data_IF_935537017460
#
_entry.id   IF_935537017460
#
_cell.length_a   1.000
_cell.length_b   1.000
_cell.length_c   1.000
_cell.angle_alpha   90.00
_cell.angle_beta   90.00
_cell.angle_gamma   90.00
#
_symmetry.space_group_name_H-M   'P 1'
#
loop_
_entity.id
_entity.type
_entity.pdbx_description
1 polymer ?
#
# COMPACT_ATOMS: atom_id res chain seq x y z
N UNK A 1 5.32 -34.69 -12.64
CA UNK A 1 6.33 -35.46 -13.49
C UNK A 1 7.20 -36.15 -12.93
N UNK A 2 7.74 -37.30 -13.57
CA UNK A 2 8.25 -38.77 -13.10
C UNK A 2 9.92 -38.68 -13.62
N UNK A 3 10.95 -38.64 -12.73
CA UNK A 3 12.35 -39.17 -13.45
C UNK A 3 12.66 -40.68 -13.12
N UNK A 4 13.23 -41.22 -14.19
CA UNK A 4 13.54 -42.32 -14.10
C UNK A 4 15.14 -42.51 -14.63
N UNK A 5 15.99 -42.51 -14.00
CA UNK A 5 17.74 -42.87 -14.06
C UNK A 5 18.01 -43.89 -14.50
N UNK A 6 18.53 -44.39 -15.59
CA UNK A 6 19.00 -45.58 -15.51
C UNK A 6 20.90 -45.18 -15.14
N UNK A 7 21.29 -45.91 -14.10
CA UNK A 7 22.33 -46.11 -13.98
C UNK A 7 23.65 -46.61 -14.44
N UNK A 8 23.19 -47.07 -15.26
CA UNK A 8 24.08 -48.04 -16.61
C UNK A 8 24.80 -46.88 -17.14
N UNK A 9 24.09 -45.89 -18.04
CA UNK A 9 24.57 -45.64 -19.38
C UNK A 9 24.50 -43.98 -19.26
N UNK A 10 24.07 -43.47 -17.70
CA UNK A 10 23.41 -41.96 -17.53
C UNK A 10 22.63 -41.26 -18.04
N UNK A 11 21.59 -42.03 -18.84
CA UNK A 11 20.55 -41.11 -19.66
C UNK A 11 19.61 -41.14 -18.94
N UNK A 12 19.03 -39.63 -18.29
CA UNK A 12 17.27 -39.43 -18.04
C UNK A 12 16.73 -39.37 -18.90
N UNK A 13 15.72 -40.38 -18.50
CA UNK A 13 14.47 -40.14 -19.04
C UNK A 13 13.18 -39.42 -18.13
N UNK A 14 13.10 -38.24 -18.72
CA UNK A 14 11.80 -37.87 -18.09
C UNK A 14 10.60 -37.52 -18.62
N UNK A 15 9.43 -38.08 -18.25
CA UNK A 15 8.16 -38.55 -18.68
C UNK A 15 7.32 -37.49 -17.67
N UNK A 16 6.74 -36.20 -18.52
CA UNK A 16 6.13 -35.33 -18.06
C UNK A 16 4.82 -35.72 -18.29
N UNK A 17 3.34 -35.41 -17.37
CA UNK A 17 2.71 -36.01 -16.88
C UNK A 17 1.62 -34.60 -17.13
N UNK A 18 1.06 -34.38 -17.78
CA UNK A 18 0.55 -32.63 -18.12
C UNK A 18 -1.07 -32.81 -17.74
N UNK A 19 -1.71 -33.16 -17.16
CA UNK A 19 -3.13 -33.43 -16.58
C UNK A 19 -2.76 -34.42 -15.55
N UNK A 20 -3.16 -34.00 -14.36
CA UNK A 20 -3.41 -34.99 -13.12
C UNK A 20 -4.90 -35.31 -13.60
N UNK A 21 -5.11 -36.28 -12.91
CA UNK A 21 -6.45 -37.42 -12.53
C UNK A 21 -7.10 -36.55 -12.26
N UNK A 22 -8.29 -35.43 -12.26
CA UNK A 22 -9.80 -35.10 -11.51
C UNK A 22 -9.46 -33.32 -11.18
N UNK A 23 -8.30 -32.83 -11.92
CA UNK A 23 -8.29 -31.25 -11.98
C UNK A 23 -8.95 -30.93 -13.65
N UNK A 24 -10.21 -30.05 -13.90
CA UNK A 24 -10.14 -29.21 -15.04
C UNK A 24 -8.90 -28.17 -14.71
N UNK A 25 -9.00 -27.95 -16.10
CA UNK A 25 -8.20 -26.71 -16.25
C UNK A 25 -8.14 -25.52 -15.19
N UNK A 26 -7.49 -25.34 -14.40
CA UNK A 26 -6.88 -24.19 -13.62
C UNK A 26 -6.66 -23.08 -14.32
N UNK A 27 -7.82 -22.41 -14.83
CA UNK A 27 -7.19 -21.04 -15.56
C UNK A 27 -6.81 -19.70 -15.05
N UNK A 28 -6.90 -19.52 -13.50
CA UNK A 28 -6.55 -19.29 -12.11
C UNK A 28 -4.91 -19.14 -12.47
N UNK A 29 -4.58 -20.62 -12.09
CA UNK A 29 -3.38 -20.63 -11.86
C UNK A 29 -2.53 -20.59 -13.32
N UNK A 30 -3.06 -19.87 -14.48
CA UNK A 30 -2.47 -19.83 -15.58
C UNK A 30 -1.39 -18.30 -15.66
N UNK A 31 -0.28 -18.08 -16.15
CA UNK A 31 0.54 -16.47 -16.42
C UNK A 31 -0.14 -15.83 -17.46
N UNK A 32 -0.31 -14.80 -16.91
CA UNK A 32 -0.40 -13.66 -18.76
C UNK A 32 0.36 -13.50 -19.78
N UNK A 33 -0.33 -13.72 -21.00
CA UNK A 33 0.87 -13.89 -21.99
C UNK A 33 1.21 -12.32 -21.85
N UNK A 34 2.59 -12.43 -22.72
CA UNK A 34 3.46 -11.28 -23.36
C UNK A 34 2.68 -10.42 -24.29
N UNK A 35 1.64 -10.40 -24.53
CA UNK A 35 0.89 -9.96 -25.41
C UNK A 35 -0.59 -8.99 -24.20
N UNK A 36 -1.07 -10.03 -23.55
CA UNK A 36 -1.87 -9.04 -22.23
C UNK A 36 -1.34 -8.61 -21.46
N UNK A 37 -0.03 -8.73 -20.99
CA UNK A 37 0.91 -7.86 -20.14
C UNK A 37 1.59 -6.28 -21.15
N UNK A 38 1.75 -6.91 -22.12
CA UNK A 38 1.89 -5.24 -22.89
C UNK A 38 1.11 -4.61 -23.14
N UNK A 39 -0.56 -5.20 -23.53
CA UNK A 39 -1.40 -4.06 -23.26
C UNK A 39 -1.86 -3.87 -22.55
N UNK A 40 -1.76 -4.25 -21.40
CA UNK A 40 -1.75 -3.41 -19.61
C UNK A 40 -0.85 -2.85 -19.19
N UNK A 41 0.16 -2.36 -19.74
CA UNK A 41 1.75 -1.73 -19.34
C UNK A 41 1.55 -0.37 -20.46
N UNK A 42 0.68 -0.52 -21.73
CA UNK A 42 0.53 0.66 -22.38
C UNK A 42 -0.52 1.52 -21.84
N UNK A 43 -1.59 0.61 -21.32
CA UNK A 43 -2.89 1.48 -20.24
C UNK A 43 -2.00 2.54 -19.24
N UNK A 44 -0.95 1.56 -18.11
CA UNK A 44 -0.42 1.76 -17.27
C UNK A 44 0.19 3.73 -17.83
N UNK A 45 0.77 3.21 -19.04
CA UNK A 45 2.01 4.58 -19.95
C UNK A 45 1.23 5.30 -19.68
N UNK A 46 -0.54 5.31 -19.95
CA UNK A 46 -1.05 6.27 -20.18
C UNK A 46 -1.64 7.26 -18.95
N UNK A 47 -1.13 6.37 -17.89
CA UNK A 47 -1.88 7.12 -16.31
C UNK A 47 -3.30 6.51 -16.33
N UNK A 48 -4.06 5.39 -16.81
CA UNK A 48 -4.75 4.99 -16.51
C UNK A 48 -5.03 4.46 -15.05
N UNK A 49 -6.12 4.85 -14.54
CA UNK A 49 -5.54 3.66 -12.33
C UNK A 49 -6.47 2.46 -12.69
N UNK A 50 -5.90 2.07 -11.81
CA UNK A 50 -5.79 0.12 -11.71
C UNK A 50 -7.49 -0.36 -12.30
N UNK A 51 -8.36 0.37 -11.29
CA UNK A 51 -9.87 0.31 -11.46
C UNK A 51 -10.36 0.06 -12.59
N UNK A 52 -9.80 1.19 -13.76
CA UNK A 52 -10.57 1.57 -14.75
C UNK A 52 -9.88 0.13 -15.75
N UNK A 53 -8.51 0.08 -15.73
CA UNK A 53 -8.22 -1.01 -16.52
C UNK A 53 -8.75 -2.49 -16.34
N UNK A 54 -8.86 -2.80 -14.51
CA UNK A 54 -9.60 -3.96 -14.42
C UNK A 54 -11.10 -4.27 -14.82
N UNK A 55 -11.55 -3.15 -14.68
CA UNK A 55 -12.87 -3.13 -15.48
C UNK A 55 -13.31 -3.12 -16.70
N UNK A 56 -12.64 -2.46 -17.57
CA UNK A 56 -12.25 -3.14 -18.93
C UNK A 56 -12.28 -4.21 -19.32
N UNK A 57 -11.00 -4.50 -18.52
CA UNK A 57 -10.37 -6.00 -18.59
C UNK A 57 -11.70 -7.62 -18.36
N UNK A 58 -12.19 -6.82 -17.72
CA UNK A 58 -13.60 -7.85 -16.79
C UNK A 58 -14.65 -8.00 -17.38
N UNK A 59 -15.18 -6.56 -17.68
CA UNK A 59 -16.56 -6.00 -18.88
C UNK A 59 -16.12 -6.53 -20.63
N UNK A 60 -15.08 -6.72 -20.87
CA UNK A 60 -14.44 -7.15 -22.16
C UNK A 60 -15.22 -8.91 -22.20
N UNK A 61 -16.41 -9.05 -23.13
CA UNK A 61 -17.34 -9.92 -23.27
C UNK A 61 -16.60 -10.78 -24.20
N UNK A 62 -15.99 -11.80 -23.57
CA UNK A 62 -15.49 -13.00 -24.56
C UNK A 62 -16.29 -14.24 -24.41
N UNK A 63 -16.78 -15.12 -25.48
CA UNK A 63 -17.80 -16.54 -24.88
C UNK A 63 -17.10 -17.20 -23.97
N UNK A 64 -15.70 -17.22 -23.87
CA UNK A 64 -14.41 -17.74 -22.80
C UNK A 64 -13.61 -17.51 -21.74
N UNK A 65 -13.80 -18.09 -20.79
CA UNK A 65 -13.12 -17.24 -19.48
C UNK A 65 -11.81 -17.72 -19.77
N UNK A 66 -10.37 -16.80 -19.98
CA UNK A 66 -9.86 -16.72 -19.96
C UNK A 66 -8.95 -16.20 -18.62
N UNK A 67 -7.52 -16.49 -18.82
CA UNK A 67 -6.63 -15.81 -17.78
C UNK A 67 -6.67 -13.98 -17.24
N UNK A 68 -6.74 -13.43 -18.54
CA UNK A 68 -6.86 -12.10 -18.35
C UNK A 68 -8.16 -11.88 -18.03
N UNK A 69 -9.39 -11.93 -17.73
CA UNK A 69 -10.55 -11.35 -16.92
C UNK A 69 -10.27 -12.32 -15.84
N UNK A 70 -9.54 -12.81 -15.10
CA UNK A 70 -9.06 -12.85 -13.81
C UNK A 70 -8.00 -12.05 -12.93
N UNK A 71 -7.38 -10.92 -14.16
CA UNK A 71 -6.84 -10.32 -13.22
C UNK A 71 -6.69 -9.72 -12.00
N UNK A 72 -5.91 -9.17 -11.21
CA UNK A 72 -6.04 -9.07 -9.95
C UNK A 72 -4.74 -7.68 -10.41
N UNK A 73 -5.25 -6.71 -8.70
CA UNK A 73 -4.43 -5.46 -9.01
C UNK A 73 -2.94 -5.54 -8.72
N UNK A 74 -2.49 -7.17 -8.12
CA UNK A 74 -1.31 -7.56 -8.00
C UNK A 74 -0.77 -7.74 -9.03
N UNK A 75 -1.66 -8.41 -10.02
CA UNK A 75 -1.27 -8.37 -11.47
C UNK A 75 -0.38 -7.24 -12.49
N UNK A 76 -1.03 -6.60 -11.89
CA UNK A 76 -0.97 -4.84 -12.58
C UNK A 76 -0.06 -4.47 -12.11
N UNK A 77 0.38 -4.49 -10.69
CA UNK A 77 1.80 -4.37 -10.27
C UNK A 77 2.36 -4.83 -10.44
N UNK A 78 2.84 -5.79 -10.73
CA UNK A 78 3.91 -7.17 -11.28
C UNK A 78 3.98 -6.77 -12.60
N UNK A 79 3.18 -6.26 -13.76
CA UNK A 79 3.00 -5.84 -14.91
C UNK A 79 4.02 -4.40 -15.17
N UNK A 80 3.43 -3.36 -14.15
CA UNK A 80 4.10 -1.94 -14.01
C UNK A 80 5.88 -2.66 -13.33
N UNK A 81 5.86 -3.31 -12.50
CA UNK A 81 7.40 -3.41 -12.10
C UNK A 81 8.35 -3.94 -13.10
N UNK A 82 7.69 -4.96 -13.75
CA UNK A 82 8.62 -5.31 -14.81
C UNK A 82 8.92 -4.70 -16.08
N UNK A 83 8.05 -3.69 -16.34
CA UNK A 83 8.30 -2.93 -17.55
C UNK A 83 8.99 -1.34 -17.18
N UNK A 84 9.23 -1.37 -15.53
CA UNK A 84 9.70 -0.15 -15.21
C UNK A 84 8.84 1.17 -15.19
N UNK A 85 7.69 1.02 -15.52
CA UNK A 85 6.99 1.99 -16.00
C UNK A 85 6.81 2.70 -14.26
N UNK A 86 6.74 4.14 -14.29
CA UNK A 86 6.93 5.16 -12.99
C UNK A 86 6.21 4.46 -12.26
N UNK A 87 6.07 5.06 -10.75
CA UNK A 87 5.29 4.88 -9.68
C UNK A 87 4.22 5.79 -10.19
N UNK A 88 3.09 6.08 -11.25
CA UNK A 88 2.22 6.80 -11.34
C UNK A 88 1.84 6.55 -10.28
N UNK A 89 1.24 7.64 -9.47
CA UNK A 89 0.93 7.78 -8.16
C UNK A 89 -0.12 6.52 -7.51
N UNK A 90 0.73 5.44 -6.21
CA UNK A 90 0.23 4.54 -5.90
C UNK A 90 -1.15 4.40 -6.20
N UNK A 91 -2.11 3.99 -6.94
CA UNK A 91 -3.39 2.54 -6.67
C UNK A 91 -4.05 3.47 -5.81
N UNK A 92 -4.42 4.65 -5.54
CA UNK A 92 -5.90 4.69 -5.03
C UNK A 92 -6.42 6.34 -5.63
N UNK A 93 -7.41 6.55 -6.90
CA UNK A 93 -8.04 7.80 -6.62
C UNK A 93 -8.24 7.89 -5.13
N UNK A 94 -7.59 8.98 -4.64
CA UNK A 94 -8.48 9.33 -3.55
C UNK A 94 -9.18 9.80 -3.57
N UNK A 95 -10.54 10.28 -2.86
CA UNK A 95 -12.23 11.17 -2.90
C UNK A 95 -11.17 12.63 -3.10
N UNK A 96 -10.16 12.78 -2.97
CA UNK A 96 -9.38 13.87 -2.99
C UNK A 96 -8.93 14.51 -4.59
N UNK A 97 -9.04 13.15 -5.45
CA UNK A 97 -9.12 13.46 -6.70
C UNK A 97 -10.37 14.12 -7.38
N UNK A 98 -10.86 13.46 -7.40
CA UNK A 98 -12.15 13.68 -7.67
C UNK A 98 -12.78 14.63 -6.47
N UNK A 99 -12.50 15.32 -5.60
CA UNK A 99 -13.15 16.72 -5.43
C UNK A 99 -12.03 17.59 -5.62
N UNK A 100 -10.93 17.49 -5.72
CA UNK A 100 -9.78 18.55 -6.95
C UNK A 100 -10.38 18.82 -8.17
N UNK A 101 -10.92 17.70 -8.97
CA UNK A 101 -11.54 17.74 -10.03
C UNK A 101 -13.08 18.43 -10.07
N UNK A 102 -13.89 17.99 -9.46
CA UNK A 102 -15.04 19.06 -9.16
C UNK A 102 -14.55 20.68 -8.80
N UNK A 103 -13.80 21.23 -8.06
CA UNK A 103 -13.36 21.73 -7.97
C UNK A 103 -12.76 22.77 -9.16
N UNK A 104 -11.94 22.01 -9.75
CA UNK A 104 -11.47 22.53 -11.67
C UNK A 104 -12.69 22.59 -12.52
N UNK A 105 -13.66 21.65 -12.40
CA UNK A 105 -15.03 22.01 -13.06
C UNK A 105 -16.08 23.52 -12.61
N UNK A 106 -16.03 23.71 -11.30
CA UNK A 106 -16.74 24.89 -10.53
C UNK A 106 -15.61 26.17 -10.91
N UNK A 107 -14.55 26.05 -11.22
CA UNK A 107 -13.76 27.33 -11.52
C UNK A 107 -13.49 27.18 -13.06
N UNK A 108 -13.58 26.43 -13.86
CA UNK A 108 -13.98 26.51 -15.32
C UNK A 108 -15.25 27.47 -15.68
N UNK A 109 -16.21 26.86 -14.93
CA UNK A 109 -17.62 27.46 -14.87
C UNK A 109 -17.55 28.78 -14.43
N UNK A 110 -16.54 29.26 -13.38
CA UNK A 110 -16.52 31.00 -12.93
C UNK A 110 -15.83 32.03 -14.01
N UNK A 111 -14.52 31.39 -14.60
CA UNK A 111 -13.90 31.36 -15.76
C UNK A 111 -14.82 31.85 -16.83
N UNK A 112 -15.73 31.22 -16.91
CA UNK A 112 -16.56 31.65 -18.15
C UNK A 112 -17.00 32.92 -18.18
N UNK A 113 -17.67 32.87 -17.05
CA UNK A 113 -17.87 34.70 -16.27
C UNK A 113 -17.39 35.61 -16.49
N UNK A 114 -15.90 35.61 -16.43
CA UNK A 114 -15.15 36.33 -17.05
C UNK A 114 -14.55 36.68 -18.07
N UNK A 115 -15.33 37.92 -18.91
CA UNK A 115 -15.47 38.34 -20.07
C UNK A 115 -14.12 39.68 -20.13
N UNK A 116 -13.74 40.19 -18.96
CA UNK A 116 -13.01 41.25 -18.84
C UNK A 116 -12.39 41.62 -18.10
N UNK A 117 -10.89 42.23 -18.27
CA UNK A 117 -10.15 42.64 -16.82
C UNK A 117 -10.21 42.85 -15.84
N UNK A 118 -11.43 43.87 -15.72
CA UNK A 118 -11.73 44.36 -14.21
C UNK A 118 -12.97 43.25 -14.00
N UNK A 119 -13.18 42.32 -14.49
CA UNK A 119 -13.98 41.66 -13.25
C UNK A 119 -13.15 40.41 -12.87
N UNK A 120 -11.60 39.99 -13.68
CA UNK A 120 -10.61 39.16 -13.32
C UNK A 120 -9.62 39.96 -11.74
N UNK A 121 -9.65 41.00 -12.05
CA UNK A 121 -9.14 41.89 -11.14
C UNK A 121 -9.94 41.76 -9.45
N UNK A 122 -11.83 42.08 -9.79
CA UNK A 122 -12.00 41.90 -8.88
C UNK A 122 -11.97 40.43 -8.20
N UNK A 123 -11.84 39.36 -9.16
CA UNK A 123 -11.70 38.28 -8.32
C UNK A 123 -10.85 37.77 -7.83
N UNK A 124 -9.70 38.28 -8.23
CA UNK A 124 -8.49 37.98 -7.92
C UNK A 124 -8.33 39.02 -6.35
N UNK A 125 -8.94 40.15 -6.06
CA UNK A 125 -9.26 41.08 -4.92
C UNK A 125 -9.94 39.95 -4.27
N UNK A 126 -10.61 39.20 -4.43
CA UNK A 126 -11.46 38.47 -3.26
C UNK A 126 -11.11 37.20 -2.65
N UNK A 127 -10.01 36.57 -3.90
CA UNK A 127 -9.07 35.42 -3.60
C UNK A 127 -7.59 35.92 -2.42
N UNK A 128 -7.55 36.97 -2.74
CA UNK A 128 -5.91 37.37 -1.86
C UNK A 128 -6.60 36.82 -0.50
N UNK A 129 -7.97 37.26 0.23
CA UNK A 129 -7.32 37.10 2.12
C UNK A 129 -7.44 35.66 2.03
N UNK A 130 -8.38 34.55 1.19
CA UNK A 130 -8.50 33.36 1.13
C UNK A 130 -7.66 32.50 1.42
N UNK A 131 -6.39 32.63 0.51
CA UNK A 131 -4.75 32.05 0.05
C UNK A 131 -4.59 31.37 1.51
N UNK A 132 -4.04 32.40 2.19
CA UNK A 132 -3.35 32.56 3.60
C UNK A 132 -4.25 31.51 4.33
N UNK A 133 -5.69 31.62 4.93
CA UNK A 133 -6.13 30.61 4.95
C UNK A 133 -6.04 29.22 4.80
N UNK A 134 -6.24 28.53 3.54
CA UNK A 134 -5.92 27.75 2.99
C UNK A 134 -4.27 27.26 3.64
N UNK A 135 -3.70 27.91 3.05
CA UNK A 135 -2.17 27.66 3.36
C UNK A 135 -1.94 27.10 5.12
N UNK A 136 -2.31 28.10 5.78
CA UNK A 136 -2.13 27.20 7.08
C UNK A 136 -3.32 26.70 7.86
N UNK A 137 -4.31 26.06 6.88
CA UNK A 137 -4.86 24.61 6.69
C UNK A 137 -3.93 23.07 6.14
N UNK A 138 -3.27 23.84 5.49
CA UNK A 138 -2.34 22.89 4.93
C UNK A 138 -1.10 22.64 5.63
N UNK A 139 -0.62 23.73 7.08
CA UNK A 139 0.33 23.20 7.49
C UNK A 139 -0.10 22.58 9.14
N UNK A 140 -1.14 22.25 9.64
CA UNK A 140 -1.58 21.47 10.34
C UNK A 140 -1.42 20.19 10.20
N UNK A 141 -0.68 19.53 8.81
CA UNK A 141 -1.32 17.85 9.16
C UNK A 141 0.58 17.25 9.39
N UNK A 142 1.30 18.13 9.38
CA UNK A 142 2.63 18.02 9.95
C UNK A 142 3.28 18.57 10.84
N UNK A 143 3.00 18.60 12.08
CA UNK A 143 3.68 18.53 13.58
C UNK A 143 2.51 18.32 14.79
N UNK A 144 3.46 17.14 15.53
CA UNK A 144 2.97 16.51 16.91
C UNK A 144 2.81 18.14 17.28
N UNK A 145 1.84 18.96 17.58
CA UNK A 145 2.10 19.54 18.92
C UNK A 145 0.61 19.77 19.42
N UNK A 146 0.90 20.23 21.40
CA UNK A 146 0.09 20.23 22.15
C UNK A 146 -0.59 21.43 21.91
N UNK A 147 -1.36 22.01 22.82
CA UNK A 147 -2.50 23.00 22.06
C UNK A 147 -1.65 24.54 23.16
N UNK A 148 -0.90 25.78 22.23
CA UNK A 148 -0.47 26.33 22.89
C UNK A 148 -2.15 27.64 23.01
N UNK A 149 -2.33 27.83 24.68
CA UNK A 149 -2.96 28.96 25.25
C UNK A 149 -3.34 30.29 24.47
N UNK A 150 -4.22 30.43 23.87
CA UNK A 150 -4.51 32.02 23.55
C UNK A 150 -4.53 32.61 25.70
N UNK A 151 -4.02 33.94 25.29
CA UNK A 151 -4.48 34.57 26.68
C UNK A 151 -6.00 34.54 26.95
N UNK A 152 -7.25 34.23 27.98
CA UNK A 152 -8.01 35.08 28.63
C UNK A 152 -7.41 35.38 30.19
N UNK A 153 -7.72 36.64 30.03
CA UNK A 153 -7.81 37.14 31.06
C UNK A 153 -7.66 36.37 32.71
N UNK A 154 -6.17 36.81 33.26
CA UNK A 154 -6.44 35.99 34.80
C UNK A 154 -7.25 36.59 35.55
N UNK A 155 -8.48 35.84 36.21
CA UNK A 155 -9.28 35.95 37.15
C UNK A 155 -8.18 34.79 38.00
N UNK A 156 -7.60 35.78 39.39
CA UNK A 156 -7.40 34.83 40.28
C UNK A 156 -8.36 34.05 41.25
N UNK A 157 -8.25 32.67 40.52
CA UNK A 157 -9.22 31.97 41.64
C UNK A 157 -8.36 30.92 42.08
N UNK A 158 -7.45 30.26 43.27
CA UNK A 158 -6.76 29.80 43.86
C UNK A 158 -7.54 28.99 44.19
N UNK A 159 -8.12 28.01 43.56
CA UNK A 159 -8.88 26.85 44.05
C UNK A 159 -8.08 25.74 43.88
N UNK A 160 -7.55 25.47 44.82
CA UNK A 160 -6.85 24.23 44.69
C UNK A 160 -7.13 23.00 44.48
N UNK A 161 -7.25 22.33 43.39
CA UNK A 161 -8.02 21.33 43.09
C UNK A 161 -7.03 19.94 43.87
N UNK A 162 -7.83 19.13 44.71
CA UNK A 162 -6.89 17.75 45.18
C UNK A 162 -6.55 17.18 43.94
N UNK A 163 -5.87 16.19 43.66
CA UNK A 163 -5.50 15.69 42.84
C UNK A 163 -6.41 14.03 42.98
N UNK A 164 -7.23 13.88 41.83
CA UNK A 164 -7.44 12.68 41.36
C UNK A 164 -6.97 11.35 41.55
N UNK A 165 -7.51 10.35 42.38
CA UNK A 165 -7.08 8.58 42.57
C UNK A 165 -7.46 8.39 41.33
N UNK A 166 -6.39 7.66 40.29
CA UNK A 166 -6.84 6.45 39.64
C UNK A 166 -7.36 5.53 40.46
N UNK A 167 -8.29 5.34 40.42
CA UNK A 167 -9.10 3.95 40.11
C UNK A 167 -8.79 2.62 39.16
N UNK A 168 -7.67 1.98 39.84
CA UNK A 168 -7.58 0.70 39.09
C UNK A 168 -8.62 -0.16 38.21
N UNK A 169 -8.52 -0.03 36.91
CA UNK A 169 -9.58 -0.97 36.47
C UNK A 169 -9.60 -2.13 36.91
N UNK A 170 -10.75 -2.98 37.62
CA UNK A 170 -10.85 -3.94 37.77
C UNK A 170 -11.25 -5.40 36.69
N UNK A 171 -11.22 -5.34 35.42
CA UNK A 171 -11.61 -5.50 34.47
C UNK A 171 -9.94 -6.41 33.78
N UNK A 172 -10.01 -7.53 34.20
CA UNK A 172 -9.43 -8.54 34.32
C UNK A 172 -8.50 -8.65 32.71
N UNK A 173 -7.46 -8.16 32.83
CA UNK A 173 -6.74 -7.51 31.44
C UNK A 173 -6.28 -9.78 30.94
N UNK A 174 -7.08 -10.53 30.39
CA UNK A 174 -6.95 -11.66 29.38
C UNK A 174 -5.36 -11.93 29.48
N UNK A 175 -4.78 -13.07 30.15
CA UNK A 175 -3.66 -13.39 30.40
C UNK A 175 -3.59 -14.23 28.49
N UNK A 176 -2.26 -13.48 28.29
CA UNK A 176 -1.84 -14.08 26.73
C UNK A 176 -1.39 -15.76 27.49
N UNK A 177 -2.00 -16.26 26.08
CA UNK A 177 -2.04 -18.08 26.02
C UNK A 177 -0.51 -18.28 26.55
N UNK A 178 -0.20 -18.75 27.46
CA UNK A 178 1.38 -19.49 27.82
C UNK A 178 1.68 -20.36 26.91
N UNK A 179 0.94 -20.73 25.56
CA UNK A 179 1.77 -21.69 24.77
C UNK A 179 1.55 -21.41 23.38
N UNK A 180 2.28 -19.99 22.82
CA UNK A 180 2.81 -19.21 21.65
C UNK A 180 4.01 -19.79 22.18
N UNK A 181 4.74 -20.51 21.05
CA UNK A 181 5.66 -20.27 21.00
C UNK A 181 6.56 -19.51 21.20
N UNK A 182 7.01 -18.66 22.26
CA UNK A 182 7.76 -17.61 22.41
C UNK A 182 8.74 -17.52 21.73
N UNK A 183 9.02 -16.61 20.73
CA UNK A 183 10.40 -16.45 19.50
C UNK A 183 11.56 -15.70 20.94
N UNK A 184 12.33 -16.42 20.79
CA UNK A 184 13.48 -16.54 21.59
C UNK A 184 13.95 -14.79 22.15
N UNK A 185 13.78 -14.61 23.34
CA UNK A 185 14.36 -13.07 23.94
C UNK A 185 15.43 -13.27 23.54
N UNK A 186 15.99 -11.53 22.96
CA UNK A 186 17.35 -11.02 22.28
C UNK A 186 18.94 -11.63 23.20
N UNK A 187 18.50 -11.80 24.46
CA UNK A 187 19.18 -12.40 25.44
C UNK A 187 19.99 -14.15 25.12
N UNK A 188 18.56 -15.08 24.63
CA UNK A 188 18.67 -16.46 24.16
C UNK A 188 19.39 -16.34 23.04
N UNK A 189 19.05 -14.92 22.20
CA UNK A 189 20.16 -15.20 20.60
C UNK A 189 21.40 -14.43 20.78
N UNK A 190 21.57 -13.71 21.69
CA UNK A 190 22.90 -13.32 22.08
C UNK A 190 23.99 -14.63 22.64
N UNK A 191 23.52 -15.27 23.61
CA UNK A 191 24.03 -16.55 23.89
C UNK A 191 24.07 -17.51 22.88
N UNK A 192 22.97 -17.94 22.45
CA UNK A 192 23.32 -19.15 21.17
C UNK A 192 24.21 -18.46 20.23
N UNK A 193 24.28 -17.33 19.80
CA UNK A 193 25.36 -16.67 18.68
C UNK A 193 26.83 -16.92 19.33
N UNK A 194 27.15 -16.33 20.50
CA UNK A 194 28.50 -16.40 21.35
C UNK A 194 28.62 -17.85 21.68
N UNK A 195 27.52 -18.88 21.90
CA UNK A 195 27.98 -20.09 21.92
C UNK A 195 28.34 -21.25 20.54
N UNK A 196 27.91 -21.00 19.71
CA UNK A 196 28.63 -21.10 17.87
C UNK A 196 29.51 -20.41 17.76
N UNK A 197 30.31 -19.37 18.24
CA UNK A 197 31.22 -18.77 18.34
C UNK A 197 32.71 -19.07 19.00
N UNK A 198 32.00 -19.46 20.18
CA UNK A 198 33.02 -20.58 20.81
C UNK A 198 33.26 -21.57 20.23
N UNK A 199 32.55 -22.88 19.74
CA UNK A 199 32.22 -23.82 18.89
C UNK A 199 33.63 -23.73 17.85
N UNK A 200 32.97 -22.78 17.66
CA UNK A 200 33.78 -22.90 15.84
C UNK A 200 35.29 -21.89 16.16
N UNK A 201 35.49 -21.66 16.81
CA UNK A 201 36.99 -21.34 17.66
C UNK A 201 37.51 -22.64 18.54
N UNK A 202 36.86 -23.43 18.80
CA UNK A 202 37.69 -24.38 19.79
C UNK A 202 38.08 -25.47 18.64
N UNK A 203 37.36 -25.47 17.53
CA UNK A 203 37.53 -26.33 16.30
C UNK A 203 38.67 -26.08 15.69
N UNK A 204 38.52 -24.60 15.64
CA UNK A 204 39.89 -23.85 15.15
C UNK A 204 41.13 -24.42 15.60
N UNK A 205 41.28 -24.68 17.01
CA UNK A 205 42.27 -25.01 17.48
C UNK A 205 42.68 -26.01 17.98
N UNK A 206 41.84 -27.13 17.36
CA UNK A 206 42.01 -28.22 17.24
C UNK A 206 42.65 -29.23 15.92
N UNK A 207 42.61 -28.48 15.17
CA UNK A 207 43.31 -28.79 13.36
C UNK A 207 44.75 -28.10 13.95
#
# INVERSE_FOLDING_TARGET
MKVVTKKKTGVVKVTLINNHVGHTEEVGGLNLTKVERAEIADKLSQNIPYQVILDEIRTSKRSELHRIHLTTRQDIANVQSTFKLGKGERGFLHTNDNKIQKIREKVDEILEYLQTDEQADILWNALLPVIPTIKAASSTEDSNFVPASGQVKKVNVLQKMSPQENFYSTKARRAKPQNALLTPTDEEKRATAAALLMTNFNESQKM
#
